data_IF_644201410317
#
_entry.id   IF_644201410317
#
_cell.length_a   1.000
_cell.length_b   1.000
_cell.length_c   1.000
_cell.angle_alpha   90.00
_cell.angle_beta   90.00
_cell.angle_gamma   90.00
#
_symmetry.space_group_name_H-M   'P 1'
#
loop_
_entity.id
_entity.type
_entity.pdbx_description
1 polymer ?
#
# COMPACT_ATOMS: atom_id res chain seq x y z
N UNK A 1 -4.01 -18.76 9.60
CA UNK A 1 -5.35 -19.22 9.91
C UNK A 1 -5.49 -20.16 11.60
N UNK A 2 -4.36 -20.38 11.97
CA UNK A 2 -4.65 -21.35 13.09
C UNK A 2 -5.84 -20.30 14.67
N UNK A 3 -5.87 -19.27 14.27
CA UNK A 3 -7.21 -18.46 15.08
C UNK A 3 -8.42 -18.26 14.75
N UNK A 4 -8.94 -18.92 13.74
CA UNK A 4 -10.38 -19.45 13.36
C UNK A 4 -10.89 -20.40 14.23
N UNK A 5 -11.72 -20.38 14.71
CA UNK A 5 -12.64 -21.82 15.15
C UNK A 5 -12.51 -22.89 14.41
N UNK A 6 -12.68 -24.08 14.86
CA UNK A 6 -12.37 -25.04 13.98
C UNK A 6 -13.80 -25.72 13.26
N UNK A 7 -14.78 -25.12 13.82
CA UNK A 7 -16.10 -24.83 12.85
C UNK A 7 -16.36 -23.35 12.07
N UNK A 8 -15.33 -22.62 11.59
CA UNK A 8 -15.19 -21.56 10.93
C UNK A 8 -15.21 -22.12 9.22
N UNK A 9 -16.09 -21.54 8.23
CA UNK A 9 -16.09 -21.66 7.04
C UNK A 9 -15.06 -20.60 6.50
N UNK A 10 -13.75 -21.34 5.97
CA UNK A 10 -13.07 -20.57 5.48
C UNK A 10 -13.11 -20.18 3.96
N UNK A 11 -13.32 -19.06 3.43
CA UNK A 11 -13.58 -18.97 1.83
C UNK A 11 -11.90 -18.10 1.62
N UNK A 12 -11.34 -18.64 0.41
CA UNK A 12 -10.66 -17.68 -0.08
C UNK A 12 -10.95 -16.86 -1.47
N UNK A 13 -11.25 -15.98 -1.75
CA UNK A 13 -11.76 -15.03 -2.97
C UNK A 13 -10.24 -14.94 -3.82
N UNK A 14 -10.53 -14.56 -5.45
CA UNK A 14 -9.73 -15.13 -6.07
C UNK A 14 -9.69 -13.66 -7.36
N UNK A 15 -11.08 -13.02 -6.83
CA UNK A 15 -10.83 -11.85 -7.28
C UNK A 15 -11.92 -10.65 -6.55
N UNK A 16 -12.01 -9.57 -6.75
CA UNK A 16 -12.60 -8.80 -5.81
C UNK A 16 -14.09 -8.47 -6.23
N UNK A 17 -14.65 -9.17 -7.40
CA UNK A 17 -15.70 -8.95 -7.91
C UNK A 17 -16.93 -9.93 -7.16
N UNK A 18 -16.76 -11.22 -7.11
CA UNK A 18 -17.35 -11.99 -5.40
C UNK A 18 -17.61 -11.32 -4.10
N UNK A 19 -16.51 -10.49 -3.78
CA UNK A 19 -16.56 -10.29 -2.17
C UNK A 19 -17.30 -9.62 -1.80
N UNK A 20 -18.22 -9.28 -2.27
CA UNK A 20 -19.75 -8.59 -2.01
C UNK A 20 -20.78 -9.36 -1.94
N UNK A 21 -20.80 -10.20 -2.70
CA UNK A 21 -21.58 -11.00 -3.20
C UNK A 21 -21.82 -12.10 -1.93
N UNK A 22 -20.38 -12.54 -1.83
CA UNK A 22 -19.98 -13.79 -0.65
C UNK A 22 -20.44 -13.67 1.16
N UNK A 23 -19.76 -11.96 1.16
CA UNK A 23 -20.33 -11.43 2.20
C UNK A 23 -21.98 -11.48 2.45
N UNK A 24 -22.35 -10.61 1.36
CA UNK A 24 -23.88 -10.17 1.58
C UNK A 24 -24.91 -11.87 1.82
N UNK A 25 -24.45 -12.78 0.82
CA UNK A 25 -25.14 -14.21 0.86
C UNK A 25 -25.23 -14.82 2.37
N UNK A 26 -23.86 -14.68 3.12
CA UNK A 26 -23.54 -15.63 4.26
C UNK A 26 -23.68 -14.32 5.74
N UNK A 27 -24.29 -13.13 5.16
CA UNK A 27 -24.74 -12.33 6.57
C UNK A 27 -26.73 -12.22 6.18
N UNK A 28 -27.23 -12.55 4.96
CA UNK A 28 -28.52 -13.04 4.95
C UNK A 28 -28.80 -13.97 5.63
N UNK A 29 -27.82 -15.14 5.85
CA UNK A 29 -28.33 -16.72 6.29
C UNK A 29 -27.86 -16.41 8.12
N UNK A 30 -27.48 -15.20 8.33
CA UNK A 30 -27.39 -14.69 10.17
C UNK A 30 -26.57 -15.59 10.57
N UNK A 31 -25.10 -15.56 9.62
CA UNK A 31 -23.69 -15.84 10.30
C UNK A 31 -23.42 -14.94 10.70
N UNK A 32 -22.35 -14.91 11.69
CA UNK A 32 -20.86 -14.07 11.78
C UNK A 32 -19.70 -14.27 10.81
N UNK A 33 -20.08 -13.05 9.80
CA UNK A 33 -18.73 -12.86 8.48
C UNK A 33 -17.86 -12.30 9.05
N UNK A 34 -16.84 -12.91 8.88
CA UNK A 34 -15.16 -11.89 8.80
C UNK A 34 -14.75 -11.61 7.67
N UNK A 35 -14.08 -10.27 6.98
CA UNK A 35 -13.47 -10.26 5.85
C UNK A 35 -12.41 -9.79 6.51
N UNK A 36 -11.43 -10.74 6.44
CA UNK A 36 -10.12 -10.35 6.43
C UNK A 36 -9.32 -9.95 5.68
N UNK A 37 -8.83 -8.98 5.89
CA UNK A 37 -8.00 -7.65 4.68
C UNK A 37 -6.67 -7.45 5.18
N UNK A 38 -5.64 -7.64 4.25
CA UNK A 38 -3.91 -7.00 4.39
C UNK A 38 -4.10 -5.52 5.10
N UNK A 39 -2.93 -5.18 5.83
CA UNK A 39 -3.27 -3.47 6.10
C UNK A 39 -4.24 -2.99 6.79
N UNK A 40 -4.60 -2.13 6.37
CA UNK A 40 -5.84 -1.22 6.88
C UNK A 40 -7.03 -1.45 5.89
N UNK A 41 -8.46 -1.44 6.15
CA UNK A 41 -9.64 -1.77 5.26
C UNK A 41 -9.86 -0.62 4.74
N UNK A 42 -9.53 0.64 4.72
CA UNK A 42 -9.91 1.85 3.92
C UNK A 42 -8.93 2.39 3.57
N UNK A 43 -7.17 2.46 3.70
CA UNK A 43 -6.14 2.67 3.27
C UNK A 43 -6.17 2.46 1.81
N UNK A 44 -6.48 2.66 0.62
CA UNK A 44 -6.42 1.32 -0.44
C UNK A 44 -6.89 0.04 -0.63
N UNK A 45 -7.76 -0.13 0.40
CA UNK A 45 -8.59 -1.71 0.88
C UNK A 45 -10.18 -2.20 0.38
N UNK A 46 -10.12 -0.93 -0.14
CA UNK A 46 -11.78 -1.22 -0.74
C UNK A 46 -12.63 -1.60 0.51
N UNK A 47 -12.97 -1.09 2.05
CA UNK A 47 -13.61 -1.85 2.80
C UNK A 47 -14.36 -0.53 2.59
N UNK A 48 -14.28 0.51 2.65
CA UNK A 48 -15.37 1.74 2.79
C UNK A 48 -16.59 1.25 1.73
N UNK A 49 -15.98 1.03 0.83
CA UNK A 49 -17.05 0.72 -0.97
C UNK A 49 -17.73 -0.48 -0.56
N UNK A 50 -17.04 -1.76 0.53
CA UNK A 50 -17.92 -2.67 0.59
C UNK A 50 -18.83 -2.58 1.87
N UNK A 51 -18.42 -1.85 2.87
CA UNK A 51 -19.40 -1.73 4.14
C UNK A 51 -20.64 -0.81 3.33
N UNK A 52 -20.37 0.29 2.67
CA UNK A 52 -21.63 1.33 2.02
C UNK A 52 -22.38 0.53 1.48
N UNK A 53 -21.76 -0.48 0.10
CA UNK A 53 -22.77 -1.23 -0.33
C UNK A 53 -23.86 -2.36 0.58
N UNK A 54 -23.23 -3.07 1.19
CA UNK A 54 -23.87 -3.82 2.52
C UNK A 54 -24.81 -3.01 3.07
N UNK A 55 -24.61 -1.75 3.46
CA UNK A 55 -25.39 -0.92 4.39
C UNK A 55 -26.97 -0.97 3.51
N UNK A 56 -26.42 -0.05 2.42
CA UNK A 56 -27.62 -0.11 1.80
C UNK A 56 -28.74 -1.50 1.36
N UNK A 57 -28.35 -2.48 1.69
CA UNK A 57 -28.76 -3.77 1.87
C UNK A 57 -29.46 -4.09 3.41
N UNK A 58 -29.15 -3.26 3.98
CA UNK A 58 -29.48 -3.59 5.34
C UNK A 58 -28.60 -4.02 6.31
N UNK A 59 -27.20 -4.42 6.03
CA UNK A 59 -26.73 -5.07 6.67
C UNK A 59 -25.03 -4.31 7.18
N UNK A 60 -25.71 -4.19 8.69
CA UNK A 60 -24.76 -3.55 9.09
C UNK A 60 -22.66 -4.14 9.00
N UNK A 61 -22.16 -3.09 8.93
CA UNK A 61 -20.37 -3.39 9.16
C UNK A 61 -19.77 -2.60 10.59
N UNK A 62 -18.95 -3.94 11.09
CA UNK A 62 -18.17 -2.79 11.40
C UNK A 62 -16.95 -3.05 11.51
N UNK A 63 -16.05 -1.98 11.29
CA UNK A 63 -14.69 -1.72 10.77
C UNK A 63 -13.37 -1.68 11.86
N UNK A 64 -12.46 -2.98 12.25
CA UNK A 64 -11.61 -3.05 13.03
C UNK A 64 -10.28 -2.05 12.21
N UNK A 65 -9.94 -1.25 12.62
CA UNK A 65 -8.47 -0.75 11.85
C UNK A 65 -7.13 -1.48 12.16
N UNK A 66 -6.43 -1.30 10.95
CA UNK A 66 -5.37 -2.69 10.72
C UNK A 66 -4.07 -1.46 10.59
N UNK A 67 -3.02 -2.65 10.53
CA UNK A 67 -1.71 -1.65 10.55
C UNK A 67 -1.52 -1.18 8.70
N UNK A 68 -1.61 -0.49 8.75
CA UNK A 68 -1.60 -0.27 7.09
C UNK A 68 -0.18 -0.06 6.53
N UNK A 69 0.26 -0.87 5.50
CA UNK A 69 1.32 -1.01 4.67
C UNK A 69 2.23 0.14 4.32
N UNK A 70 1.22 1.56 4.29
CA UNK A 70 2.04 3.38 3.84
C UNK A 70 2.57 2.98 5.46
N UNK A 71 2.33 2.99 6.54
CA UNK A 71 3.64 3.64 7.78
C UNK A 71 4.54 2.17 7.98
N UNK A 72 4.03 0.82 8.18
CA UNK A 72 4.59 -0.41 8.75
C UNK A 72 5.66 -0.66 7.89
N UNK A 73 5.67 -1.34 6.36
CA UNK A 73 6.60 -1.57 5.92
C UNK A 73 7.77 -0.69 5.77
N UNK A 74 7.76 1.04 5.84
CA UNK A 74 9.15 2.07 5.58
C UNK A 74 9.26 1.67 6.61
N UNK A 75 8.48 1.65 8.13
CA UNK A 75 9.50 1.99 9.31
C UNK A 75 10.18 0.52 9.67
N UNK A 76 9.49 -0.40 8.89
CA UNK A 76 10.52 -1.99 9.29
C UNK A 76 11.46 -2.27 8.08
N UNK A 77 11.07 -0.54 6.97
CA UNK A 77 12.68 -0.81 6.78
C UNK A 77 13.45 0.03 6.98
N UNK A 78 13.21 1.03 7.69
CA UNK A 78 14.31 1.61 8.84
C UNK A 78 14.29 2.68 7.62
N UNK A 79 13.04 2.93 7.45
CA UNK A 79 12.69 4.25 6.69
C UNK A 79 11.21 5.35 7.30
N UNK A 80 11.81 6.20 8.28
CA UNK A 80 10.60 6.97 8.46
C UNK A 80 10.24 7.86 7.70
N UNK A 81 8.73 8.33 7.71
CA UNK A 81 8.09 8.90 6.65
C UNK A 81 8.06 10.56 6.98
N UNK A 82 8.35 10.58 8.06
CA UNK A 82 8.66 12.27 8.21
C UNK A 82 10.23 12.47 9.39
N UNK A 83 11.02 12.95 9.18
CA UNK A 83 12.05 13.53 9.59
C UNK A 83 12.21 15.07 9.99
N UNK A 84 12.45 15.78 11.39
CA UNK A 84 12.42 16.82 11.39
C UNK A 84 13.71 17.62 10.37
N UNK A 85 13.23 18.58 9.99
CA UNK A 85 14.74 19.07 8.76
C UNK A 85 14.52 18.34 7.27
N UNK A 86 13.67 17.42 7.36
CA UNK A 86 13.85 16.62 6.31
C UNK A 86 12.57 16.50 5.12
N UNK A 87 11.47 15.72 6.32
CA UNK A 87 10.13 16.09 5.65
C UNK A 87 9.18 16.18 6.74
N UNK A 88 8.02 17.26 6.50
CA UNK A 88 7.28 17.48 7.58
C UNK A 88 5.91 16.70 6.97
N UNK A 89 5.45 16.57 5.65
CA UNK A 89 4.80 15.74 5.34
C UNK A 89 5.16 14.61 4.71
N UNK A 90 3.07 13.87 4.15
CA UNK A 90 3.53 12.67 3.42
C UNK A 90 2.65 12.27 2.09
N UNK A 91 2.60 12.16 0.96
CA UNK A 91 1.96 12.16 0.25
C UNK A 91 1.42 10.73 -0.38
N UNK A 92 0.72 10.07 -0.27
CA UNK A 92 0.10 8.78 -0.63
C UNK A 92 -0.58 8.57 -1.65
N UNK A 93 -0.08 7.74 -2.64
CA UNK A 93 -0.68 7.31 -3.46
C UNK A 93 -1.06 5.85 -4.36
N UNK A 94 -1.87 5.48 -4.95
CA UNK A 94 -1.71 4.25 -5.62
C UNK A 94 -0.96 4.36 -7.21
N UNK A 95 0.01 3.51 -6.91
CA UNK A 95 0.60 3.46 -8.51
C UNK A 95 -0.52 3.16 -9.64
N UNK A 96 -1.77 1.67 -9.28
CA UNK A 96 -2.71 2.11 -10.05
C UNK A 96 -3.41 2.27 -9.36
N UNK A 97 -4.59 3.00 -10.04
CA UNK A 97 -6.20 3.78 -9.61
C UNK A 97 -6.65 2.96 -10.06
N UNK A 98 -8.33 2.68 -9.83
CA UNK A 98 -9.42 1.94 -9.61
C UNK A 98 -9.54 2.43 -11.72
N UNK A 99 -9.89 1.61 -12.32
CA UNK A 99 -9.73 1.76 -13.73
C UNK A 99 -8.39 1.42 -14.80
N UNK A 100 -7.10 1.22 -14.08
CA UNK A 100 -5.89 0.90 -14.49
C UNK A 100 -4.89 2.11 -14.63
N UNK A 101 -5.59 3.45 -14.39
CA UNK A 101 -4.53 4.94 -14.42
C UNK A 101 -3.93 4.86 -13.52
N UNK A 102 -2.46 5.83 -14.36
CA UNK A 102 -1.63 6.59 -13.56
C UNK A 102 -2.30 7.38 -12.42
N UNK A 103 -1.63 7.99 -10.96
CA UNK A 103 -2.14 9.34 -10.43
C UNK A 103 -1.84 10.09 -10.93
N UNK A 104 -1.68 11.29 -10.61
CA UNK A 104 -2.11 12.98 -12.09
C UNK A 104 -0.48 13.03 -10.90
N UNK A 105 0.00 13.05 -11.39
CA UNK A 105 1.47 13.70 -11.49
C UNK A 105 1.43 15.19 -10.90
N UNK A 106 0.38 15.86 -11.57
CA UNK A 106 0.25 17.43 -11.32
C UNK A 106 0.28 17.44 -10.08
N UNK A 107 -0.70 16.88 -8.96
CA UNK A 107 -0.87 17.07 -8.02
C UNK A 107 0.40 16.27 -6.57
N UNK A 108 1.22 16.01 -7.44
CA UNK A 108 2.30 15.32 -6.78
C UNK A 108 3.16 16.68 -6.29
N UNK A 109 3.66 17.07 -5.00
CA UNK A 109 4.26 17.86 -4.32
C UNK A 109 6.01 17.91 -5.28
N UNK A 110 6.60 18.86 -5.36
CA UNK A 110 8.28 18.89 -5.66
C UNK A 110 9.08 18.34 -4.59
N UNK A 111 8.67 18.85 -3.72
CA UNK A 111 9.35 18.16 -2.07
C UNK A 111 8.47 17.46 -1.21
N UNK A 112 8.77 16.61 -0.25
CA UNK A 112 8.48 16.29 0.67
C UNK A 112 8.47 14.30 0.51
N UNK A 113 8.00 13.66 1.34
CA UNK A 113 8.14 12.38 1.04
C UNK A 113 6.76 11.81 0.04
N UNK A 114 7.32 10.98 -0.84
CA UNK A 114 6.26 10.22 -1.22
C UNK A 114 6.20 8.90 -1.25
N UNK A 115 5.01 8.04 -0.98
CA UNK A 115 4.63 6.87 -0.83
C UNK A 115 3.73 6.17 -2.12
N UNK A 116 4.31 5.49 -2.75
CA UNK A 116 3.52 4.72 -3.78
C UNK A 116 3.36 3.48 -3.70
N UNK A 117 1.84 2.97 -3.37
CA UNK A 117 1.49 1.70 -2.85
C UNK A 117 1.65 1.24 -4.81
N UNK A 118 1.33 0.15 -4.80
CA UNK A 118 0.91 -0.71 -5.93
C UNK A 118 1.64 -0.33 -7.53
N UNK A 119 2.93 -0.01 -7.28
CA UNK A 119 3.19 0.86 -8.29
C UNK A 119 3.31 0.19 -9.92
N UNK A 120 3.32 -1.45 -9.40
CA UNK A 120 2.57 -2.23 -11.09
C UNK A 120 4.14 -2.16 -11.64
N UNK A 121 3.79 -2.77 -12.95
CA UNK A 121 4.58 -2.87 -14.17
C UNK A 121 5.10 -1.46 -14.66
N UNK A 122 4.79 -0.27 -14.08
CA UNK A 122 4.99 1.23 -14.84
C UNK A 122 5.64 1.90 -14.27
N UNK A 123 6.87 1.53 -13.95
CA UNK A 123 7.97 2.10 -13.88
C UNK A 123 8.37 2.78 -13.76
N UNK A 124 8.68 2.93 -15.15
CA UNK A 124 9.29 3.76 -16.56
C UNK A 124 8.24 5.50 -16.60
N UNK A 125 6.93 5.30 -16.56
CA UNK A 125 5.93 6.24 -16.57
C UNK A 125 5.91 6.92 -14.88
N UNK A 126 5.92 6.17 -14.11
CA UNK A 126 6.50 6.81 -12.90
C UNK A 126 7.68 7.80 -12.72
N UNK A 127 8.50 7.17 -13.14
CA UNK A 127 9.77 7.79 -13.02
C UNK A 127 9.46 8.94 -14.19
N UNK A 128 9.20 8.99 -15.31
CA UNK A 128 8.93 9.81 -16.18
C UNK A 128 8.54 11.34 -15.48
N UNK A 129 7.25 10.78 -15.29
CA UNK A 129 6.14 11.93 -14.56
C UNK A 129 6.80 12.64 -13.44
N UNK A 130 7.14 11.53 -12.58
CA UNK A 130 7.88 12.42 -11.00
C UNK A 130 9.11 13.50 -11.62
N UNK A 131 10.07 12.89 -12.55
CA UNK A 131 10.95 13.93 -13.03
C UNK A 131 11.06 15.23 -13.59
N UNK A 132 9.50 15.54 -14.08
CA UNK A 132 9.27 16.46 -14.79
C UNK A 132 8.70 17.42 -13.53
N UNK A 133 8.86 17.16 -12.60
CA UNK A 133 8.70 18.01 -11.21
C UNK A 133 9.14 17.95 -9.87
N UNK A 134 10.28 16.48 -9.98
CA UNK A 134 11.03 15.88 -8.89
C UNK A 134 12.27 16.30 -9.20
N UNK A 135 13.67 16.13 -8.23
CA UNK A 135 14.79 15.83 -8.42
C UNK A 135 14.90 14.49 -9.11
N UNK A 136 15.95 14.40 -10.36
CA UNK A 136 15.94 13.37 -10.98
C UNK A 136 16.90 12.07 -10.33
N UNK A 137 17.89 12.83 -8.98
CA UNK A 137 18.77 12.05 -8.02
C UNK A 137 18.12 11.94 -6.88
N UNK A 138 17.27 12.07 -6.51
CA UNK A 138 16.61 11.72 -5.41
C UNK A 138 16.09 10.37 -5.16
N UNK A 139 16.31 10.05 -4.05
CA UNK A 139 16.44 8.52 -3.50
C UNK A 139 15.01 7.97 -3.26
N UNK A 140 14.60 7.00 -4.04
CA UNK A 140 14.30 5.85 -3.62
C UNK A 140 14.19 4.82 -3.22
N UNK A 141 13.36 4.33 -2.54
CA UNK A 141 13.64 2.47 -1.49
C UNK A 141 12.57 2.22 -2.26
N UNK A 142 13.24 1.17 -3.10
CA UNK A 142 11.70 0.36 -3.67
C UNK A 142 11.91 -0.96 -2.51
N UNK A 143 10.52 -1.16 -1.97
CA UNK A 143 10.52 -2.26 -1.00
C UNK A 143 9.00 -3.28 -1.37
N UNK A 144 9.83 -4.76 -1.63
CA UNK A 144 9.17 -5.97 -1.89
C UNK A 144 8.72 -6.54 -0.92
N UNK A 145 7.45 -7.23 -0.59
CA UNK A 145 7.20 -8.06 0.38
C UNK A 145 7.37 -7.54 2.04
N UNK A 146 7.65 -6.35 1.92
CA UNK A 146 7.72 -5.63 3.28
C UNK A 146 6.91 -6.51 4.51
N UNK A 147 7.62 -6.49 5.65
CA UNK A 147 7.38 -7.39 6.49
C UNK A 147 7.36 -8.89 6.22
N UNK A 148 7.37 -9.55 5.43
CA UNK A 148 7.50 -10.54 5.00
C UNK A 148 8.98 -11.26 5.59
N UNK A 149 9.54 -12.44 5.63
CA UNK A 149 10.60 -12.93 6.08
C UNK A 149 11.72 -12.78 4.49
N UNK A 150 11.13 -12.70 3.44
CA UNK A 150 12.22 -12.26 2.94
C UNK A 150 12.10 -10.89 1.38
N UNK A 151 11.56 -10.20 2.86
CA UNK A 151 11.49 -8.39 2.14
C UNK A 151 12.67 -8.37 1.47
N UNK A 152 12.77 -7.78 0.44
CA UNK A 152 13.77 -7.18 0.05
C UNK A 152 13.83 -5.35 0.00
N UNK A 153 15.03 -4.46 0.00
CA UNK A 153 14.83 -3.32 -0.13
C UNK A 153 16.15 -3.16 -1.39
N UNK A 154 15.74 -2.17 -2.34
CA UNK A 154 16.75 -1.66 -2.90
C UNK A 154 16.68 -0.43 -3.19
N UNK A 155 18.04 0.50 -3.08
CA UNK A 155 17.61 1.62 -3.00
C UNK A 155 18.12 2.37 -4.49
N UNK A 156 17.90 3.09 -5.22
CA UNK A 156 17.85 3.40 -6.51
C UNK A 156 17.64 5.44 -6.35
N UNK A 157 18.31 6.15 -7.65
CA UNK A 157 17.65 7.30 -7.97
C UNK A 157 16.23 7.86 -8.39
N UNK A 158 15.55 8.33 -8.12
CA UNK A 158 14.39 8.74 -9.16
C UNK A 158 14.58 7.91 -10.65
N UNK A 159 15.37 8.32 -11.39
CA UNK A 159 15.74 8.32 -12.61
C UNK A 159 16.60 6.76 -13.25
N UNK A 160 16.63 5.92 -12.34
CA UNK A 160 17.20 4.87 -12.09
C UNK A 160 15.76 3.75 -12.26
N UNK A 161 14.61 4.13 -12.12
CA UNK A 161 13.37 3.40 -11.69
C UNK A 161 12.94 3.01 -13.03
N UNK A 162 13.03 3.19 -14.02
CA UNK A 162 12.66 2.70 -15.15
C UNK A 162 13.58 1.48 -15.25
N UNK A 163 14.42 1.12 -15.13
CA UNK A 163 15.43 -0.37 -15.43
C UNK A 163 15.37 -1.33 -14.63
N UNK A 164 14.25 -0.95 -12.92
CA UNK A 164 14.18 -2.00 -12.12
C UNK A 164 13.43 -3.34 -12.51
N UNK A 165 13.30 -3.85 -12.39
CA UNK A 165 12.16 -5.42 -12.32
C UNK A 165 11.21 -5.61 -10.92
N UNK A 166 9.98 -5.45 -10.94
CA UNK A 166 9.37 -5.23 -9.46
C UNK A 166 8.58 -6.77 -9.73
N UNK A 167 8.68 -7.23 -8.37
CA UNK A 167 7.99 -8.21 -7.87
C UNK A 167 6.42 -7.45 -7.36
N UNK A 168 5.43 -8.29 -7.00
CA UNK A 168 4.31 -7.77 -6.09
C UNK A 168 4.12 -8.81 -5.04
N UNK A 169 3.89 -8.37 -3.73
CA UNK A 169 3.50 -6.99 -3.60
C UNK A 169 4.62 -6.31 -3.56
N UNK A 170 4.71 -4.92 -3.29
CA UNK A 170 6.05 -3.50 -3.82
C UNK A 170 5.12 -2.14 -3.60
N UNK A 171 5.95 -1.78 -2.95
CA UNK A 171 5.89 -0.20 -2.72
C UNK A 171 7.14 0.90 -3.02
N UNK A 172 7.28 2.07 -3.31
CA UNK A 172 8.32 3.33 -3.23
C UNK A 172 7.94 4.07 -2.43
N UNK A 173 8.83 4.26 -1.31
CA UNK A 173 8.91 5.58 -0.27
C UNK A 173 10.31 6.60 -1.09
N UNK A 174 9.65 8.07 -1.98
CA UNK A 174 10.50 9.15 -2.65
C UNK A 174 10.84 10.38 -1.66
N UNK A 175 12.35 10.18 -1.52
CA UNK A 175 12.03 11.45 -0.71
C UNK A 175 13.54 11.25 -0.16
N UNK A 176 14.35 12.61 0.72
CA UNK A 176 15.49 12.61 1.67
C UNK A 176 14.99 11.79 2.52
N UNK A 177 14.01 11.54 3.12
CA UNK A 177 13.94 10.02 4.59
C UNK A 177 14.86 8.68 3.92
N UNK A 178 14.65 8.61 2.85
CA UNK A 178 15.46 7.41 2.25
C UNK A 178 16.55 7.72 2.72
N UNK A 179 17.39 8.55 2.60
CA UNK A 179 18.89 8.39 3.64
C UNK A 179 18.68 7.87 4.77
N UNK A 180 18.01 8.39 5.48
CA UNK A 180 18.05 7.80 6.91
C UNK A 180 18.19 6.63 7.47
N UNK A 181 17.71 5.29 5.79
CA UNK A 181 17.90 4.44 6.30
C UNK A 181 19.31 3.14 6.64
N UNK A 182 20.25 4.58 5.73
CA UNK A 182 21.84 3.99 6.56
C UNK A 182 21.74 4.16 7.83
N UNK A 183 21.59 4.60 8.32
CA UNK A 183 21.43 5.02 9.95
C UNK A 183 20.74 3.75 10.91
N UNK A 184 19.72 3.86 9.95
CA UNK A 184 18.23 3.05 11.37
C UNK A 184 18.10 1.76 10.79
N UNK A 185 17.73 1.30 9.68
CA UNK A 185 18.00 0.20 9.12
C UNK A 185 19.23 -0.68 9.83
N UNK A 186 18.87 -1.49 10.66
CA UNK A 186 19.76 -2.36 11.42
C UNK A 186 20.90 -2.11 12.29
N UNK A 187 20.69 -1.11 12.80
CA UNK A 187 21.57 -1.05 13.90
C UNK A 187 22.17 -2.49 14.60
N UNK A 188 22.99 -3.34 14.08
CA UNK A 188 23.71 -3.86 14.30
C UNK A 188 25.29 -3.91 14.26
#
# INVERSE_FOLDING_TARGET
MSYAKPSCKIIYLNNDDEEIDVLRKHSLEGKLVVRLKNGDPYVFGRGGKICLTLKEEGIECEVIPGVSSVNSVPAYAGIPLTFPKISDMITIVSGITDGGKLFDFQKIPEKGTLVILMPGKRLEEISKGLIAKRNPSEKVAVIERGTYIDQRVSLVKLKELSELKLSSPSMLVIGDVVKLRNFLWKLS
#
